data_IF_448791646232
#
_entry.id   IF_448791646232
#
_cell.length_a   1.000
_cell.length_b   1.000
_cell.length_c   1.000
_cell.angle_alpha   90.00
_cell.angle_beta   90.00
_cell.angle_gamma   90.00
#
_symmetry.space_group_name_H-M   'P 1'
#
loop_
_entity.id
_entity.type
_entity.pdbx_description
1 polymer ?
#
# COMPACT_ATOMS: atom_id res chain seq x y z
N UNK A 1 -1.49 19.41 -9.62
CA UNK A 1 -1.93 18.58 -8.23
C UNK A 1 -3.95 18.74 -8.40
N UNK A 2 -4.18 17.18 -8.80
CA UNK A 2 -5.39 17.36 -8.29
C UNK A 2 -6.01 17.39 -6.64
N UNK A 3 -6.93 17.71 -6.61
CA UNK A 3 -7.65 18.10 -5.22
C UNK A 3 -8.80 17.64 -5.39
N UNK A 4 -9.33 16.41 -4.27
CA UNK A 4 -10.44 15.67 -3.97
C UNK A 4 -10.91 16.25 -2.48
N UNK A 5 -12.60 16.56 -2.51
CA UNK A 5 -12.84 16.78 -1.14
C UNK A 5 -13.52 15.20 -0.55
N UNK A 6 -12.78 15.06 0.67
CA UNK A 6 -13.19 13.75 1.74
C UNK A 6 -13.95 14.35 2.88
N UNK A 7 -15.07 13.57 2.30
CA UNK A 7 -16.03 13.70 4.16
C UNK A 7 -15.76 12.98 5.30
N UNK A 8 -16.28 13.19 6.43
CA UNK A 8 -15.81 13.07 8.05
C UNK A 8 -16.60 11.33 7.51
N UNK A 9 -17.48 11.12 6.87
CA UNK A 9 -18.07 10.01 6.62
C UNK A 9 -17.78 8.89 5.94
N UNK A 10 -16.51 9.59 4.55
CA UNK A 10 -16.00 9.01 4.13
C UNK A 10 -14.74 8.38 4.59
N UNK A 11 -14.20 9.34 5.49
CA UNK A 11 -12.86 8.68 6.20
C UNK A 11 -13.13 7.73 7.10
N UNK A 12 -14.15 7.61 7.64
CA UNK A 12 -14.82 6.93 8.89
C UNK A 12 -14.77 5.86 7.90
N UNK A 13 -15.62 5.38 6.45
CA UNK A 13 -15.66 4.60 6.08
C UNK A 13 -13.95 3.65 5.18
N UNK A 14 -13.73 4.50 5.19
CA UNK A 14 -11.83 4.72 4.84
C UNK A 14 -10.75 3.71 5.74
N UNK A 15 -11.66 4.04 7.21
CA UNK A 15 -10.50 3.80 8.37
C UNK A 15 -10.98 2.10 8.39
N UNK A 16 -12.42 1.56 8.04
CA UNK A 16 -12.64 -0.23 8.27
C UNK A 16 -12.08 -0.98 7.03
N UNK A 17 -11.71 -0.07 5.58
CA UNK A 17 -10.50 -0.64 4.82
C UNK A 17 -9.28 -1.17 5.08
N UNK A 18 -8.95 0.67 5.61
CA UNK A 18 -7.22 0.41 6.12
C UNK A 18 -7.12 -1.04 7.30
N UNK A 19 -7.95 -1.24 8.15
CA UNK A 19 -8.35 -2.53 9.34
C UNK A 19 -8.10 -3.72 8.14
N UNK A 20 -9.01 -3.49 7.35
CA UNK A 20 -9.10 -5.24 6.81
C UNK A 20 -7.39 -5.33 5.56
N UNK A 21 -6.84 -4.48 5.05
CA UNK A 21 -5.54 -4.16 4.08
C UNK A 21 -4.95 -4.81 5.45
N UNK A 22 -4.84 -4.32 6.70
CA UNK A 22 -4.17 -4.86 7.32
C UNK A 22 -3.85 -6.09 7.70
N UNK A 23 -5.40 -6.79 8.25
CA UNK A 23 -5.06 -7.69 8.07
C UNK A 23 -4.99 -9.08 6.85
N UNK A 24 -5.19 -8.69 5.92
CA UNK A 24 -4.99 -9.25 4.76
C UNK A 24 -3.81 -9.48 4.45
N UNK A 25 -2.82 -8.46 5.22
CA UNK A 25 -1.54 -8.68 4.40
C UNK A 25 -0.64 -9.16 5.29
N UNK A 26 -1.48 -9.81 6.60
CA UNK A 26 -1.10 -10.77 7.13
C UNK A 26 -0.55 -12.09 7.24
N UNK A 27 -2.06 -12.18 6.65
CA UNK A 27 -2.69 -13.60 5.92
C UNK A 27 -1.75 -14.36 5.39
N UNK A 28 -1.03 -15.40 5.49
CA UNK A 28 -0.84 -16.39 3.95
C UNK A 28 -2.09 -17.38 3.66
N UNK A 29 -3.42 -17.69 4.36
CA UNK A 29 -4.50 -18.54 3.75
C UNK A 29 -5.75 -17.73 4.80
N UNK A 30 -7.05 -18.57 4.07
CA UNK A 30 -8.29 -17.39 5.35
C UNK A 30 -7.75 -18.53 5.99
N UNK A 31 -8.80 -17.00 7.17
CA UNK A 31 -9.15 -16.89 8.67
C UNK A 31 -8.01 -16.92 9.50
N UNK A 32 -6.55 -17.07 8.81
CA UNK A 32 -5.23 -16.36 9.53
C UNK A 32 -5.58 -14.77 9.60
N UNK A 33 -5.09 -14.25 11.13
CA UNK A 33 -4.42 -13.43 11.24
C UNK A 33 -3.59 -12.85 12.46
N UNK A 34 -2.18 -12.38 11.55
CA UNK A 34 -0.54 -12.93 12.25
C UNK A 34 -0.65 -11.31 12.85
N UNK A 35 -1.24 -10.56 12.47
CA UNK A 35 -0.67 -8.85 13.60
C UNK A 35 -0.87 -9.22 15.09
N UNK A 36 -0.79 -8.31 16.10
CA UNK A 36 -0.63 -8.02 17.05
C UNK A 36 -0.60 -6.66 17.43
N UNK A 37 -1.05 -6.90 18.81
CA UNK A 37 -0.95 -5.05 19.68
C UNK A 37 0.64 -4.21 19.44
N UNK A 38 0.35 -2.89 19.29
CA UNK A 38 1.66 -2.34 18.75
C UNK A 38 2.78 -3.04 18.00
N UNK A 39 1.58 -3.50 17.16
CA UNK A 39 2.89 -3.83 15.71
C UNK A 39 3.26 -2.34 14.99
N UNK A 40 4.95 -2.42 15.09
CA UNK A 40 5.47 -1.28 14.35
C UNK A 40 5.23 -1.17 12.86
N UNK A 41 4.71 0.02 12.40
CA UNK A 41 4.07 0.27 11.07
C UNK A 41 5.43 0.99 10.11
N UNK A 42 5.72 0.96 9.55
CA UNK A 42 6.89 1.57 8.92
C UNK A 42 5.72 3.20 8.09
N UNK A 43 6.16 4.31 8.24
CA UNK A 43 5.15 5.23 7.68
C UNK A 43 5.98 5.24 5.94
N UNK A 44 5.72 4.63 4.94
CA UNK A 44 6.35 4.55 3.49
C UNK A 44 5.49 5.51 2.29
N UNK A 45 4.54 6.25 2.94
CA UNK A 45 3.79 6.75 2.54
C UNK A 45 3.95 8.21 1.81
N UNK A 46 3.19 9.10 1.08
CA UNK A 46 3.32 10.06 0.54
C UNK A 46 2.35 11.38 2.30
N UNK A 47 3.07 12.04 2.63
CA UNK A 47 2.63 12.96 3.78
C UNK A 47 1.03 13.57 3.02
N UNK A 48 0.09 14.34 3.82
CA UNK A 48 -0.69 14.97 3.81
C UNK A 48 -0.61 16.31 2.74
N UNK A 49 -0.87 16.72 2.05
CA UNK A 49 -2.07 16.39 1.56
C UNK A 49 -2.27 15.18 0.36
N UNK A 50 -1.53 14.48 0.18
CA UNK A 50 -1.94 13.21 -1.04
C UNK A 50 -3.17 11.89 0.30
N UNK A 51 -3.67 11.58 -1.03
CA UNK A 51 -4.60 10.69 -0.08
C UNK A 51 -3.76 9.81 0.73
N UNK A 52 -2.43 9.27 0.25
CA UNK A 52 -2.06 8.00 1.33
C UNK A 52 -1.60 8.44 2.31
N UNK A 53 -1.09 9.81 2.39
CA UNK A 53 -0.99 10.61 3.72
C UNK A 53 -2.22 11.14 4.66
N UNK A 54 -3.26 11.46 4.14
CA UNK A 54 -4.40 11.81 4.67
C UNK A 54 -5.21 10.65 5.00
N UNK A 55 -4.84 9.30 5.03
CA UNK A 55 -5.46 8.12 5.34
C UNK A 55 -4.51 7.51 7.15
N UNK A 56 -3.62 8.52 7.04
CA UNK A 56 -2.92 8.22 8.41
C UNK A 56 -3.90 9.05 9.64
N UNK A 57 -4.64 9.56 9.21
CA UNK A 57 -5.63 10.91 10.19
C UNK A 57 -6.65 9.63 10.76
N UNK A 58 -6.94 8.89 10.09
CA UNK A 58 -7.72 7.61 10.57
C UNK A 58 -7.54 6.49 10.76
N UNK A 59 -5.88 6.08 11.26
CA UNK A 59 -5.08 5.04 11.02
C UNK A 59 -4.90 4.27 12.46
N UNK A 60 -5.15 3.24 12.62
CA UNK A 60 -6.04 2.61 13.72
C UNK A 60 -4.71 2.49 14.83
N UNK A 61 -4.38 3.58 15.32
CA UNK A 61 -3.35 3.88 16.59
C UNK A 61 -3.37 3.60 18.00
N UNK A 62 -4.43 3.24 18.40
CA UNK A 62 -5.26 2.17 19.57
C UNK A 62 -4.39 0.74 19.34
N UNK A 63 -3.94 0.10 18.36
CA UNK A 63 -3.41 -0.97 17.86
C UNK A 63 -2.13 -1.08 17.38
N UNK A 64 -1.47 0.01 16.88
CA UNK A 64 -0.49 -0.08 16.06
C UNK A 64 0.65 1.32 16.46
N UNK A 65 1.81 0.99 16.40
CA UNK A 65 2.75 2.30 16.39
C UNK A 65 3.27 2.12 15.05
N UNK A 66 2.93 3.39 14.65
CA UNK A 66 3.64 4.24 13.36
C UNK A 66 5.14 4.46 13.21
N UNK A 67 5.55 4.43 12.80
CA UNK A 67 7.10 4.58 12.69
C UNK A 67 7.49 5.75 11.14
N UNK A 68 7.99 6.88 12.02
CA UNK A 68 7.93 7.55 12.49
C UNK A 68 6.36 7.93 13.60
N UNK A 69 6.54 9.08 14.29
CA UNK A 69 4.63 9.22 15.00
C UNK A 69 4.34 10.15 13.86
N UNK A 70 3.02 10.07 13.95
CA UNK A 70 2.42 11.14 12.54
C UNK A 70 2.90 12.68 12.47
N UNK A 71 2.30 13.33 14.08
CA UNK A 71 2.96 14.40 14.45
C UNK A 71 4.57 15.03 13.82
N UNK A 72 5.25 14.13 14.35
CA UNK A 72 6.50 14.14 13.71
C UNK A 72 6.76 13.87 12.55
N UNK A 73 6.53 12.65 11.56
CA UNK A 73 6.26 12.74 10.31
C UNK A 73 5.55 13.48 9.45
N UNK A 74 4.29 14.33 9.54
CA UNK A 74 3.85 15.74 9.10
C UNK A 74 5.01 16.92 8.64
N UNK A 75 5.66 16.64 9.88
CA UNK A 75 6.98 18.20 9.90
C UNK A 75 8.33 17.72 9.05
N UNK A 76 8.22 16.59 8.32
CA UNK A 76 9.68 15.99 7.95
C UNK A 76 9.56 16.19 6.73
N UNK A 77 10.32 16.09 5.72
CA UNK A 77 10.42 16.00 4.14
C UNK A 77 10.11 14.82 3.97
N UNK A 78 9.77 13.98 2.93
CA UNK A 78 9.73 12.26 2.49
C UNK A 78 10.98 11.92 2.77
N UNK A 79 12.43 12.30 2.66
CA UNK A 79 13.44 11.73 2.92
C UNK A 79 13.86 11.69 4.57
N UNK A 80 13.84 12.66 4.78
CA UNK A 80 13.77 12.74 6.61
C UNK A 80 13.22 11.59 6.91
N UNK A 81 11.86 11.97 6.87
CA UNK A 81 10.76 10.97 7.74
C UNK A 81 11.09 9.58 7.35
N UNK A 82 11.39 8.65 5.90
CA UNK A 82 11.72 7.35 5.96
C UNK A 82 13.03 7.35 6.30
N UNK A 83 14.47 7.86 6.76
CA UNK A 83 15.85 7.86 7.44
C UNK A 83 15.14 7.58 8.98
N UNK A 84 14.42 8.52 9.25
CA UNK A 84 14.19 8.74 10.81
C UNK A 84 13.20 7.08 11.10
N UNK A 85 11.99 6.68 10.16
CA UNK A 85 11.43 5.64 10.35
C UNK A 85 12.24 4.97 10.40
N UNK A 86 13.02 4.37 9.64
CA UNK A 86 14.40 3.64 9.32
C UNK A 86 15.13 3.35 10.77
N UNK A 87 15.60 4.30 11.32
CA UNK A 87 16.39 4.74 12.47
C UNK A 87 15.45 3.88 13.80
N UNK A 88 14.03 4.47 13.70
CA UNK A 88 13.57 4.00 14.59
C UNK A 88 13.29 2.33 14.79
N UNK A 89 13.15 1.99 13.47
CA UNK A 89 12.57 0.61 13.04
C UNK A 89 13.70 -0.20 13.38
N UNK A 90 15.18 -0.03 13.55
CA UNK A 90 16.08 -0.86 13.57
C UNK A 90 16.24 -0.55 15.00
N UNK A 91 15.88 0.44 16.02
CA UNK A 91 16.21 0.47 17.71
C UNK A 91 14.57 -0.44 17.96
N UNK A 92 13.38 -0.48 17.82
CA UNK A 92 12.32 -0.46 18.03
C UNK A 92 11.50 -2.15 17.46
N UNK A 93 11.96 -2.39 16.09
CA UNK A 93 11.63 -3.54 15.13
C UNK A 93 10.45 -2.73 13.91
N UNK A 94 10.45 -3.46 13.53
CA UNK A 94 9.63 -3.14 12.23
C UNK A 94 8.68 -4.76 11.81
N UNK A 95 7.38 -4.62 12.05
CA UNK A 95 6.53 -5.64 11.47
C UNK A 95 5.06 -5.47 10.55
N UNK A 96 4.97 -4.13 10.39
CA UNK A 96 4.50 -4.11 8.99
C UNK A 96 4.80 -2.51 7.81
N UNK A 97 5.08 -3.03 6.58
CA UNK A 97 5.28 -1.75 5.92
C UNK A 97 4.45 -1.41 5.11
N UNK A 98 4.03 -0.34 4.79
CA UNK A 98 3.27 0.22 4.06
C UNK A 98 3.93 1.38 3.01
N UNK A 99 4.26 0.85 1.89
CA UNK A 99 4.44 1.96 0.72
C UNK A 99 4.55 1.92 -0.55
N UNK A 100 4.75 2.50 -1.51
CA UNK A 100 4.49 2.91 -3.06
C UNK A 100 6.02 1.99 -3.17
N UNK A 101 5.19 0.72 -4.51
CA UNK A 101 6.28 -0.26 -4.87
C UNK A 101 7.49 0.12 -4.92
N UNK A 102 7.75 1.15 -5.92
CA UNK A 102 9.06 1.88 -6.02
C UNK A 102 9.77 2.44 -4.89
N UNK A 103 9.03 2.65 -3.72
CA UNK A 103 9.95 3.36 -2.69
C UNK A 103 10.19 2.22 -1.93
N UNK A 104 9.14 1.17 -1.62
CA UNK A 104 9.57 -0.57 -1.17
C UNK A 104 11.18 -0.99 -1.99
N UNK A 105 10.82 -0.96 -3.30
CA UNK A 105 11.92 -1.13 -3.82
C UNK A 105 13.17 -0.51 -3.83
N UNK A 106 13.03 1.11 -3.61
CA UNK A 106 14.18 1.86 -3.25
C UNK A 106 14.88 2.00 -2.00
N UNK A 107 14.03 1.04 -0.58
CA UNK A 107 14.59 1.19 0.04
C UNK A 107 15.40 0.04 0.18
N UNK A 108 15.43 -1.02 -0.66
CA UNK A 108 15.97 -2.68 -0.40
C UNK A 108 17.12 -2.42 -1.15
N UNK A 109 17.06 -1.43 -2.54
CA UNK A 109 18.20 -1.47 -2.92
C UNK A 109 19.23 -0.43 -2.03
N UNK A 110 18.78 0.49 -0.99
CA UNK A 110 19.99 1.35 -0.60
C UNK A 110 20.24 0.49 0.65
N UNK A 111 19.61 -0.92 1.12
CA UNK A 111 20.50 -1.49 1.87
C UNK A 111 21.70 -2.22 0.82
N UNK A 112 21.12 -2.82 -0.11
CA UNK A 112 21.88 -3.79 -0.93
C UNK A 112 23.42 -2.74 -1.22
N UNK A 113 23.62 -1.70 -1.26
CA UNK A 113 24.41 -0.77 -1.42
C UNK A 113 25.19 0.09 -0.35
N UNK A 114 24.58 0.29 0.65
CA UNK A 114 25.33 1.00 1.81
C UNK A 114 25.58 0.43 2.46
N UNK A 115 26.51 -1.28 2.65
CA UNK A 115 26.99 -2.35 3.38
C UNK A 115 28.44 -1.30 3.92
N UNK A 116 28.81 -0.17 3.80
CA UNK A 116 30.22 1.06 3.43
C UNK A 116 30.17 1.99 4.38
N UNK A 117 29.12 2.72 4.58
CA UNK A 117 28.72 3.95 5.26
C UNK A 117 28.01 4.72 6.55
N UNK A 118 27.39 3.43 6.91
CA UNK A 118 26.95 3.82 8.48
C UNK A 118 27.48 4.25 9.39
N UNK A 119 26.81 5.60 9.98
CA UNK A 119 27.66 6.25 10.34
C UNK A 119 27.30 5.57 12.19
N UNK A 120 28.57 4.77 12.33
CA UNK A 120 28.78 3.82 13.75
C UNK A 120 29.02 4.98 14.97
N UNK A 121 28.89 5.93 15.23
CA UNK A 121 28.50 6.96 16.23
C UNK A 121 26.81 7.02 16.98
N UNK A 122 26.70 7.05 16.00
CA UNK A 122 24.86 7.22 15.88
C UNK A 122 24.42 6.11 16.17
N UNK A 123 24.59 5.36 15.79
CA UNK A 123 24.09 3.61 15.99
C UNK A 123 24.66 3.14 18.12
N UNK A 124 25.94 3.56 18.13
CA UNK A 124 25.93 2.95 19.37
C UNK A 124 25.94 3.79 20.57
N UNK A 125 24.91 4.43 20.43
CA UNK A 125 23.48 4.72 21.75
C UNK A 125 22.46 4.01 21.35
N UNK A 126 22.36 3.13 20.56
CA UNK A 126 21.57 2.58 20.66
C UNK A 126 21.56 0.85 20.54
N UNK A 127 21.60 0.18 21.37
CA UNK A 127 22.39 -1.25 21.56
C UNK A 127 21.76 -2.52 20.72
N UNK A 128 20.32 -1.87 21.16
CA UNK A 128 19.16 -3.13 20.17
C UNK A 128 19.43 -3.19 18.30
N UNK A 129 20.06 -2.06 18.17
CA UNK A 129 19.86 -1.39 16.60
C UNK A 129 21.27 -2.22 16.16
N UNK A 130 22.56 -1.93 17.00
CA UNK A 130 23.56 -3.02 16.62
C UNK A 130 23.47 -4.32 17.00
N UNK A 131 22.85 -4.76 17.63
CA UNK A 131 22.86 -6.22 17.55
C UNK A 131 22.04 -6.49 16.25
N UNK A 132 20.96 -6.35 16.04
CA UNK A 132 20.11 -6.28 15.11
C UNK A 132 20.60 -6.33 13.63
N UNK A 133 21.88 -5.18 13.30
CA UNK A 133 22.03 -4.97 12.18
C UNK A 133 23.59 -6.19 12.60
N UNK A 134 24.06 -6.39 13.56
CA UNK A 134 25.06 -7.66 13.16
C UNK A 134 24.75 -8.58 12.95
N UNK A 135 22.99 -8.84 13.45
CA UNK A 135 22.82 -10.13 13.12
C UNK A 135 22.46 -10.28 11.65
N UNK A 136 22.02 -8.96 11.15
CA UNK A 136 22.02 -9.16 9.83
C UNK A 136 22.96 -9.52 8.96
N UNK A 137 24.19 -8.35 9.30
CA UNK A 137 24.97 -8.80 8.29
C UNK A 137 25.70 -9.94 8.51
N UNK A 138 25.60 -11.10 9.99
CA UNK A 138 25.92 -12.34 9.97
C UNK A 138 25.22 -13.26 8.81
N UNK A 139 23.70 -12.81 9.07
CA UNK A 139 23.04 -13.43 7.79
C UNK A 139 23.15 -13.39 6.29
N UNK A 140 23.15 -12.18 5.84
CA UNK A 140 23.94 -11.89 4.84
C UNK A 140 24.97 -12.13 4.14
N UNK A 141 25.88 -12.31 5.11
CA UNK A 141 27.72 -13.17 4.66
C UNK A 141 27.42 -14.71 4.79
N UNK A 142 26.29 -15.03 5.96
CA UNK A 142 26.25 -16.46 5.58
C UNK A 142 25.53 -17.03 4.02
N UNK A 143 24.48 -15.95 3.71
CA UNK A 143 23.92 -16.47 2.66
C UNK A 143 24.48 -15.67 0.92
N UNK A 144 25.82 -15.31 1.23
CA UNK A 144 26.69 -14.63 0.24
C UNK A 144 26.27 -14.08 -0.79
N UNK A 145 25.26 -12.74 -0.11
CA UNK A 145 25.02 -11.64 -0.76
C UNK A 145 25.10 -10.35 0.38
N UNK A 146 24.83 -9.15 -0.55
CA UNK A 146 24.58 -8.02 0.34
C UNK A 146 22.93 -8.10 1.41
N UNK A 147 23.10 -7.23 2.53
CA UNK A 147 22.01 -6.90 3.36
C UNK A 147 20.83 -6.32 2.96
N UNK A 148 19.87 -7.10 3.11
CA UNK A 148 18.73 -6.88 2.62
C UNK A 148 17.63 -6.51 3.96
N UNK A 149 16.51 -5.70 3.81
CA UNK A 149 15.52 -6.12 4.99
C UNK A 149 15.34 -7.01 5.47
N UNK A 150 14.94 -8.03 5.12
CA UNK A 150 14.56 -9.65 5.42
C UNK A 150 15.76 -9.77 6.19
N UNK A 151 16.91 -9.73 6.44
CA UNK A 151 17.98 -9.88 7.19
C UNK A 151 17.62 -9.29 8.53
N UNK A 152 17.40 -8.21 8.61
CA UNK A 152 17.18 -7.20 10.00
C UNK A 152 15.40 -7.63 10.81
N UNK A 153 14.78 -7.40 9.80
CA UNK A 153 13.42 -7.52 10.01
C UNK A 153 12.46 -9.06 9.77
N UNK A 154 11.63 -9.43 10.60
CA UNK A 154 10.80 -10.37 10.20
C UNK A 154 9.28 -10.16 9.79
N UNK A 155 8.85 -9.20 8.48
CA UNK A 155 7.69 -8.37 8.69
C UNK A 155 6.49 -9.63 8.90
N UNK A 156 5.47 -9.02 9.75
CA UNK A 156 3.78 -9.99 9.00
C UNK A 156 3.58 -9.55 8.10
N UNK A 157 3.73 -7.79 7.64
CA UNK A 157 2.73 -7.74 6.66
C UNK A 157 3.41 -6.70 5.72
N UNK A 158 3.44 -6.70 4.60
CA UNK A 158 3.84 -5.67 3.15
C UNK A 158 2.52 -4.99 2.82
N UNK A 159 2.33 -3.64 2.52
CA UNK A 159 1.28 -3.54 1.84
C UNK A 159 1.96 -2.81 0.67
N UNK A 160 1.79 -2.42 -0.33
CA UNK A 160 1.82 -2.01 -1.33
C UNK A 160 0.87 -1.37 -2.38
N UNK A 161 1.17 -0.16 -3.55
CA UNK A 161 0.32 0.61 -3.95
C UNK A 161 1.27 0.76 -5.18
N UNK A 162 0.38 1.37 -6.53
CA UNK A 162 1.27 1.84 -7.86
C UNK A 162 0.60 1.08 -8.90
N UNK A 163 1.19 1.72 -9.75
CA UNK A 163 0.41 0.97 -11.24
C UNK A 163 1.33 0.30 -11.74
N UNK A 164 2.92 0.05 -10.72
CA UNK A 164 4.33 -0.28 -11.56
C UNK A 164 4.37 -1.94 -10.38
N UNK A 165 3.55 -2.44 -9.54
CA UNK A 165 3.72 -3.21 -8.67
C UNK A 165 3.79 -5.21 -9.01
N UNK A 166 2.97 -4.60 -10.43
CA UNK A 166 3.40 -6.29 -11.08
C UNK A 166 4.85 -6.33 -11.39
N UNK A 167 5.36 -5.51 -11.47
CA UNK A 167 7.07 -5.23 -12.15
C UNK A 167 7.99 -5.41 -11.01
N UNK A 168 7.55 -4.91 -9.83
CA UNK A 168 8.66 -4.87 -8.54
C UNK A 168 8.06 -5.95 -8.11
N UNK A 169 7.05 -7.05 -8.08
CA UNK A 169 6.62 -8.02 -6.79
C UNK A 169 7.76 -8.75 -6.22
N UNK A 170 8.02 -9.42 -7.39
CA UNK A 170 9.19 -10.79 -7.13
C UNK A 170 10.25 -10.00 -6.45
N UNK A 171 11.10 -8.74 -7.17
CA UNK A 171 11.81 -8.24 -6.74
C UNK A 171 11.84 -7.71 -4.89
N UNK A 172 10.44 -7.16 -4.34
CA UNK A 172 9.73 -6.83 -3.78
C UNK A 172 10.21 -8.03 -2.31
N UNK A 173 9.68 -9.16 -2.75
CA UNK A 173 9.21 -10.43 -1.84
C UNK A 173 11.12 -10.99 -1.87
N UNK A 174 11.67 -10.75 -2.77
CA UNK A 174 12.92 -11.11 -2.70
C UNK A 174 13.81 -10.34 -1.48
N UNK A 175 13.69 -9.27 -1.38
CA UNK A 175 14.38 -8.41 -0.80
C UNK A 175 13.69 -8.58 0.67
N UNK A 176 12.16 -8.42 0.86
CA UNK A 176 11.38 -7.86 2.16
C UNK A 176 11.18 -9.48 2.79
N UNK A 177 11.25 -10.56 1.98
CA UNK A 177 10.89 -11.81 2.64
C UNK A 177 9.76 -12.44 2.87
N UNK A 178 8.90 -11.30 2.28
CA UNK A 178 7.46 -11.71 2.63
C UNK A 178 6.25 -10.88 1.20
N UNK A 179 5.75 -11.43 0.55
CA UNK A 179 5.15 -11.21 -1.04
C UNK A 179 4.27 -9.72 -0.34
N UNK A 180 3.88 -9.18 -1.37
CA UNK A 180 3.39 -7.81 -0.74
C UNK A 180 1.90 -8.24 -1.02
N UNK A 181 1.03 -7.43 -0.62
CA UNK A 181 -0.23 -7.43 -0.48
C UNK A 181 -1.10 -5.67 -1.05
N UNK A 182 -1.82 -5.96 -2.32
CA UNK A 182 -1.58 -4.74 -3.33
C UNK A 182 -3.51 -4.14 -2.98
N UNK A 183 -3.40 -2.84 -2.94
CA UNK A 183 -4.29 -2.24 -3.55
C UNK A 183 -4.33 -1.26 -4.38
N UNK A 184 -5.38 -1.15 -5.04
CA UNK A 184 -5.59 -0.15 -6.32
C UNK A 184 -6.86 1.31 -5.60
N UNK A 185 -6.21 2.03 -5.72
CA UNK A 185 -6.73 3.67 -5.38
C UNK A 185 -6.80 4.75 -6.86
N UNK A 186 -7.23 5.71 -5.87
CA UNK A 186 -7.12 6.90 -6.44
C UNK A 186 -6.89 8.20 -5.86
N UNK A 187 -6.74 9.94 -6.29
CA UNK A 187 -7.24 10.95 -5.43
C UNK A 187 -8.48 11.19 -4.92
N UNK A 188 -9.44 10.60 -5.86
CA UNK A 188 -10.66 11.22 -5.97
C UNK A 188 -11.69 10.00 -5.00
N UNK A 189 -10.94 9.25 -4.85
CA UNK A 189 -11.57 7.76 -4.31
C UNK A 189 -11.17 7.04 -3.17
N UNK A 190 -9.30 7.09 -3.09
CA UNK A 190 -8.47 6.55 -1.71
C UNK A 190 -8.39 5.26 -2.28
N UNK A 191 -9.77 4.46 -2.13
CA UNK A 191 -9.40 2.86 -2.36
C UNK A 191 -10.86 2.66 -3.62
N UNK A 192 -10.40 1.69 -4.16
CA UNK A 192 -11.01 0.74 -5.21
C UNK A 192 -11.31 -0.19 -4.91
N UNK A 193 -10.26 -0.64 -4.77
CA UNK A 193 -10.37 -2.17 -5.04
C UNK A 193 -8.81 -2.91 -4.36
N UNK A 194 -9.07 -4.30 -3.64
CA UNK A 194 -7.58 -4.70 -2.90
C UNK A 194 -7.27 -6.16 -3.08
N UNK A 195 -5.97 -6.57 -3.04
CA UNK A 195 -6.19 -8.55 -2.72
C UNK A 195 -6.69 -8.31 -1.30
N UNK A 196 -6.67 -9.92 -1.51
CA UNK A 196 -7.54 -10.41 -0.16
C UNK A 196 -6.42 -11.60 0.44
N UNK A 197 -6.92 -12.04 1.11
CA UNK A 197 -5.79 -13.66 1.94
C UNK A 197 -5.05 -14.32 1.11
N UNK A 198 -5.20 -14.45 -0.31
CA UNK A 198 -4.67 -15.56 -1.46
C UNK A 198 -3.85 -14.60 -2.28
N UNK A 199 -3.66 -13.07 -1.86
CA UNK A 199 -2.59 -12.17 -2.36
C UNK A 199 -2.96 -12.24 -3.97
N UNK A 200 -4.04 -12.66 -4.65
CA UNK A 200 -3.99 -13.04 -6.55
C UNK A 200 -5.17 -12.19 -6.99
N UNK A 201 -6.33 -11.85 -7.61
CA UNK A 201 -6.59 -10.50 -8.20
C UNK A 201 -7.47 -10.00 -7.03
N UNK A 202 -7.60 -8.80 -7.65
CA UNK A 202 -8.25 -7.67 -6.62
C UNK A 202 -9.88 -7.39 -6.55
N UNK A 203 -10.15 -7.44 -5.27
CA UNK A 203 -11.44 -7.23 -4.91
C UNK A 203 -11.96 -5.94 -4.77
N UNK A 204 -13.29 -5.26 -5.65
CA UNK A 204 -13.67 -3.74 -5.53
C UNK A 204 -14.07 -4.09 -3.77
N UNK A 205 -14.57 -2.30 -3.40
CA UNK A 205 -15.00 -1.96 -2.43
C UNK A 205 -16.14 -1.37 -2.58
N UNK A 206 -16.99 -2.14 -2.94
CA UNK A 206 -18.30 -1.43 -3.76
C UNK A 206 -19.13 -0.50 -2.37
N UNK A 207 -18.65 -0.86 -1.01
CA UNK A 207 -19.54 0.34 0.04
C UNK A 207 -18.45 1.45 -0.07
N UNK A 208 -17.85 2.13 -0.69
CA UNK A 208 -17.31 3.25 -0.59
C UNK A 208 -17.42 3.94 -1.86
N UNK A 209 -18.12 3.43 -3.02
CA UNK A 209 -18.37 4.40 -4.46
C UNK A 209 -19.33 3.08 -4.97
N UNK A 210 -20.16 3.73 -5.52
CA UNK A 210 -21.00 2.86 -6.58
C UNK A 210 -20.05 2.82 -8.07
N UNK A 211 -19.86 1.73 -8.47
CA UNK A 211 -18.95 1.36 -9.36
C UNK A 211 -20.12 1.16 -10.81
N UNK A 212 -19.03 1.57 -12.24
CA UNK A 212 -19.75 1.51 -13.65
C UNK A 212 -18.69 0.86 -14.23
N UNK A 213 -18.82 0.12 -15.32
CA UNK A 213 -17.71 0.12 -16.12
C UNK A 213 -18.43 -0.09 -17.46
N UNK A 214 -17.43 1.05 -18.24
CA UNK A 214 -17.43 1.35 -19.46
C UNK A 214 -16.62 -0.25 -20.47
N UNK A 215 -17.24 -0.81 -21.24
CA UNK A 215 -16.82 -1.62 -22.09
C UNK A 215 -15.40 -0.80 -22.93
N UNK A 216 -14.35 -1.80 -23.26
CA UNK A 216 -13.11 -1.12 -23.40
C UNK A 216 -12.98 -0.26 -24.86
N UNK A 217 -14.01 -1.01 -25.93
CA UNK A 217 -14.46 -1.20 -27.27
C UNK A 217 -16.04 0.62 -27.37
N UNK A 218 -16.54 0.24 -26.04
CA UNK A 218 -17.36 1.87 -26.03
C UNK A 218 -16.90 2.98 -25.31
N UNK A 219 -15.47 3.07 -24.83
CA UNK A 219 -14.57 3.59 -23.88
C UNK A 219 -13.84 4.51 -25.17
N UNK A 220 -13.01 3.58 -25.71
CA UNK A 220 -12.33 4.33 -27.28
C UNK A 220 -13.33 4.69 -28.67
N UNK A 221 -14.95 4.51 -28.38
CA UNK A 221 -15.64 5.18 -29.30
C UNK A 221 -15.92 6.65 -28.75
N UNK A 222 -15.94 7.33 -27.25
CA UNK A 222 -16.33 7.95 -26.93
C UNK A 222 -15.21 8.92 -26.55
N UNK A 223 -13.76 8.50 -26.94
CA UNK A 223 -12.86 9.21 -26.84
C UNK A 223 -12.35 9.88 -28.52
N UNK A 224 -13.15 8.63 -29.52
CA UNK A 224 -13.28 9.41 -30.96
C UNK A 224 -14.36 10.78 -31.02
N UNK A 225 -15.34 10.71 -30.63
CA UNK A 225 -16.43 11.30 -30.54
C UNK A 225 -17.11 11.85 -29.58
N UNK A 226 -16.83 12.56 -28.60
CA UNK A 226 -17.59 13.70 -27.46
C UNK A 226 -18.60 13.75 -27.48
N UNK A 227 -19.46 13.32 -28.05
CA UNK A 227 -20.99 13.45 -28.51
C UNK A 227 -21.13 12.02 -27.58
N UNK A 228 -20.65 11.05 -28.12
CA UNK A 228 -21.15 9.89 -27.79
C UNK A 228 -21.10 9.00 -26.51
N UNK A 229 -22.17 8.92 -26.11
CA UNK A 229 -22.57 8.23 -24.95
C UNK A 229 -22.25 6.97 -24.79
N UNK A 230 -21.29 6.50 -24.22
CA UNK A 230 -20.62 5.01 -24.25
C UNK A 230 -21.91 4.29 -22.85
N UNK A 231 -22.28 2.70 -23.80
CA UNK A 231 -23.12 2.14 -22.72
C UNK A 231 -22.49 1.75 -20.89
N UNK A 232 -22.69 1.78 -20.19
CA UNK A 232 -22.09 1.54 -18.83
C UNK A 232 -23.11 0.08 -18.30
N UNK A 233 -22.19 -0.77 -17.97
CA UNK A 233 -22.52 -1.91 -17.07
C UNK A 233 -22.45 -1.70 -15.49
N UNK A 234 -23.30 -2.65 -14.26
CA UNK A 234 -22.72 -2.93 -13.30
C UNK A 234 -22.30 -3.76 -13.28
N UNK A 235 -21.98 -3.61 -11.32
CA UNK A 235 -20.42 -4.78 -11.08
C UNK A 235 -21.02 -6.20 -11.03
N UNK A 236 -22.27 -6.47 -11.10
CA UNK A 236 -23.05 -8.26 -11.29
C UNK A 236 -22.95 -8.08 -12.57
N UNK A 237 -23.26 -7.35 -13.61
CA UNK A 237 -23.28 -7.57 -14.95
C UNK A 237 -21.86 -7.36 -15.88
N UNK A 238 -20.92 -7.18 -15.44
CA UNK A 238 -19.73 -7.29 -15.91
C UNK A 238 -19.03 -8.87 -16.20
N UNK A 239 -18.01 -9.09 -17.28
CA UNK A 239 -17.74 -10.54 -17.47
C UNK A 239 -15.87 -10.14 -17.61
N UNK A 240 -15.50 -11.57 -17.81
CA UNK A 240 -13.77 -11.62 -18.04
C UNK A 240 -13.90 -10.26 -19.14
N UNK A 241 -13.07 -9.60 -19.11
CA UNK A 241 -12.79 -8.46 -19.90
C UNK A 241 -12.22 -7.44 -19.30
N UNK A 242 -12.18 -6.27 -20.64
CA UNK A 242 -11.14 -4.76 -20.36
C UNK A 242 -12.62 -3.65 -19.89
N UNK A 243 -12.12 -3.02 -18.88
CA UNK A 243 -13.40 -2.11 -18.77
C UNK A 243 -12.82 -0.75 -17.84
N UNK A 244 -13.37 0.65 -18.87
CA UNK A 244 -13.28 1.50 -18.02
C UNK A 244 -14.04 2.26 -16.72
N UNK A 245 -12.89 2.24 -15.70
CA UNK A 245 -14.13 2.07 -14.37
C UNK A 245 -14.14 3.87 -14.43
N UNK A 246 -16.12 3.87 -13.68
CA UNK A 246 -16.78 5.23 -13.64
C UNK A 246 -17.42 4.93 -12.07
N UNK A 247 -16.85 5.88 -10.74
CA UNK A 247 -17.30 5.85 -10.23
C UNK A 247 -18.15 7.29 -9.53
N UNK A 248 -19.59 6.64 -8.68
CA UNK A 248 -20.23 7.93 -7.95
C UNK A 248 -19.62 7.69 -6.42
N UNK A 249 -19.25 8.45 -5.64
CA UNK A 249 -19.34 8.58 -4.55
C UNK A 249 -20.36 8.30 -3.70
N UNK A 250 -19.80 7.25 -2.65
CA UNK A 250 -20.92 7.47 -1.53
C UNK A 250 -20.39 8.14 -0.83
N UNK A 251 -21.28 8.25 0.58
CA UNK A 251 -20.80 8.91 2.21
C UNK A 251 -20.49 10.37 1.90
N UNK A 252 -21.44 11.03 0.86
CA UNK A 252 -21.78 12.23 0.93
C UNK A 252 -20.49 12.99 0.20
N UNK A 253 -19.43 12.29 -0.96
CA UNK A 253 -18.80 12.58 -1.87
C UNK A 253 -19.30 13.38 -2.96
N UNK A 254 -18.03 13.94 -3.78
CA UNK A 254 -18.86 14.80 -5.00
C UNK A 254 -18.93 14.53 -6.19
N UNK A 255 -18.12 13.25 -6.46
CA UNK A 255 -18.25 12.53 -7.71
C UNK A 255 -19.40 11.95 -8.49
N UNK A 256 -20.70 12.09 -9.12
CA UNK A 256 -21.63 11.47 -10.04
C UNK A 256 -20.85 10.97 -11.12
N UNK A 257 -21.01 9.82 -11.71
CA UNK A 257 -20.12 9.31 -12.79
C UNK A 257 -18.95 9.65 -13.39
N UNK A 258 -18.47 9.89 -12.22
CA UNK A 258 -16.92 10.40 -12.77
C UNK A 258 -16.14 9.27 -13.64
N UNK A 259 -15.53 9.70 -14.58
CA UNK A 259 -14.81 8.58 -15.51
C UNK A 259 -13.07 9.30 -14.62
N UNK A 260 -12.56 7.59 -14.32
CA UNK A 260 -11.75 7.99 -13.21
C UNK A 260 -10.47 7.95 -14.89
N UNK A 261 -10.98 7.29 -15.88
CA UNK A 261 -10.13 6.82 -17.02
C UNK A 261 -8.69 5.82 -16.56
N UNK A 262 -9.26 5.11 -15.50
CA UNK A 262 -8.72 3.83 -15.56
C UNK A 262 -9.17 2.72 -16.01
N UNK A 263 -8.31 1.98 -17.03
CA UNK A 263 -8.44 0.61 -17.64
C UNK A 263 -8.23 -0.64 -16.32
N UNK A 264 -9.23 -1.24 -16.52
CA UNK A 264 -9.03 -2.48 -15.60
C UNK A 264 -9.36 -3.76 -16.38
N UNK A 265 -8.80 -5.01 -15.78
CA UNK A 265 -9.16 -6.62 -16.52
C UNK A 265 -10.02 -7.13 -15.64
N UNK A 266 -11.30 -7.28 -15.23
CA UNK A 266 -11.96 -8.44 -14.43
C UNK A 266 -11.01 -9.27 -15.48
N UNK A 267 -10.79 -10.81 -14.43
CA UNK A 267 -10.31 -12.09 -14.83
C UNK A 267 -11.26 -12.79 -14.26
N UNK A 268 -12.36 -12.41 -13.04
CA UNK A 268 -13.13 -13.36 -12.61
C UNK A 268 -14.05 -12.78 -11.95
N UNK A 269 -15.56 -13.87 -12.06
CA UNK A 269 -16.55 -12.97 -11.13
C UNK A 269 -16.55 -13.65 -9.58
N UNK A 270 -15.65 -14.42 -9.28
CA UNK A 270 -15.35 -15.11 -8.09
C UNK A 270 -13.87 -15.30 -7.62
N UNK A 271 -13.81 -15.32 -5.79
CA UNK A 271 -12.93 -16.08 -5.84
C UNK A 271 -13.12 -17.12 -5.44
N UNK A 272 -12.53 -18.06 -5.94
CA UNK A 272 -12.48 -19.32 -5.72
C UNK A 272 -11.20 -19.89 -4.66
N UNK A 273 -10.26 -19.54 -4.32
CA UNK A 273 -9.53 -19.60 -2.95
C UNK A 273 -10.09 -19.80 -1.82
#
# INVERSE_FOLDING_TARGET
FRWAPVTAEQLREIELVIFALLFFSSCKQRNEIALKGHDKVLYGMAPPPYATGTMTHVFPYDLFDVLPPVEEAEKMSFEERIQRGFELALSEGLDVCIALSSVATAIGDRFSQKSNNTNIKALLKRPKAIARLARGLVKSKLAHRSLLPKDLWSLRGLITFGIDTSVYREKINEMWGIEPLEFHGSTETVFIATQTWDHQGMTFIPHLNFLEFIPEEESNKSREDPTYQPSTLLLDEVKPGNYELLITSLHGGPFVRYRLGHLIKITSLRNEQ
#
